data_IF_004852261138
#
_entry.id   IF_004852261138
#
_cell.length_a   1.000
_cell.length_b   1.000
_cell.length_c   1.000
_cell.angle_alpha   90.00
_cell.angle_beta   90.00
_cell.angle_gamma   90.00
#
_symmetry.space_group_name_H-M   'P 1'
#
loop_
_entity.id
_entity.type
_entity.pdbx_description
1 polymer ?
#
# COMPACT_ATOMS: atom_id res chain seq x y z
N UNK A 1 17.30 -12.90 -4.51
CA UNK A 1 18.11 -12.54 -3.60
C UNK A 1 17.23 -12.27 -1.73
N UNK A 2 17.49 -13.71 -1.62
CA UNK A 2 16.96 -13.60 0.12
C UNK A 2 18.08 -14.08 0.77
N UNK A 3 19.08 -15.55 0.15
CA UNK A 3 20.23 -16.16 0.74
C UNK A 3 21.20 -14.69 0.97
N UNK A 4 21.27 -13.80 0.19
CA UNK A 4 22.23 -13.01 0.48
C UNK A 4 22.28 -11.84 1.34
N UNK A 5 20.95 -11.37 1.22
CA UNK A 5 20.30 -10.84 2.59
C UNK A 5 20.47 -11.51 3.87
N UNK A 6 20.07 -12.60 4.04
CA UNK A 6 20.19 -13.43 5.53
C UNK A 6 21.45 -13.64 5.84
N UNK A 7 22.61 -13.47 4.59
CA UNK A 7 24.48 -13.70 5.36
C UNK A 7 24.61 -12.42 5.74
N UNK A 8 23.95 -11.34 5.20
CA UNK A 8 23.83 -10.26 5.37
C UNK A 8 23.41 -9.37 6.94
N UNK A 9 22.65 -10.40 7.96
CA UNK A 9 22.14 -10.13 8.98
C UNK A 9 20.53 -9.70 9.04
N UNK A 10 19.76 -10.54 8.00
CA UNK A 10 18.62 -10.41 7.68
C UNK A 10 17.78 -11.49 8.91
N UNK A 11 16.90 -10.91 10.14
CA UNK A 11 16.21 -11.94 10.72
C UNK A 11 14.45 -12.16 10.39
N UNK A 12 13.92 -10.92 9.37
CA UNK A 12 12.54 -11.31 9.12
C UNK A 12 12.43 -11.00 7.72
N UNK A 13 11.67 -11.39 7.14
CA UNK A 13 11.13 -11.09 5.78
C UNK A 13 9.62 -10.72 6.23
N UNK A 14 9.63 -9.29 5.48
CA UNK A 14 8.03 -8.87 5.43
C UNK A 14 7.97 -8.79 4.36
N UNK A 15 6.59 -9.59 4.26
CA UNK A 15 5.34 -9.34 3.05
C UNK A 15 4.48 -8.78 3.32
N UNK A 16 4.31 -7.31 2.35
CA UNK A 16 4.09 -6.12 2.26
C UNK A 16 2.20 -6.87 1.29
N UNK A 17 1.25 -6.83 1.94
CA UNK A 17 0.30 -7.76 1.12
C UNK A 17 -0.66 -6.49 0.78
N UNK A 18 -0.08 -4.86 0.82
CA UNK A 18 -1.11 -3.70 0.40
C UNK A 18 -0.24 -3.72 -1.48
N UNK A 19 0.74 -4.43 -1.75
CA UNK A 19 0.79 -4.90 -3.05
C UNK A 19 1.32 -6.25 -3.23
N UNK A 20 1.35 -6.61 -4.58
CA UNK A 20 1.81 -8.23 -5.03
C UNK A 20 0.41 -8.56 -4.97
N UNK A 21 0.39 -10.04 -5.55
CA UNK A 21 -0.53 -11.53 -5.81
C UNK A 21 -0.15 -11.96 -4.66
N UNK A 22 -1.25 -13.32 -4.32
CA UNK A 22 -0.62 -14.23 -3.12
C UNK A 22 0.27 -15.26 -4.17
N UNK A 23 -0.20 -15.26 -5.16
CA UNK A 23 0.84 -16.30 -6.04
C UNK A 23 2.91 -15.50 -5.67
N UNK A 24 3.17 -14.17 -6.17
CA UNK A 24 4.19 -13.44 -5.69
C UNK A 24 4.66 -13.66 -4.35
N UNK A 25 3.70 -13.65 -3.12
CA UNK A 25 3.91 -14.08 -1.53
C UNK A 25 4.45 -15.19 -1.63
N UNK A 26 3.67 -16.26 -1.97
CA UNK A 26 3.83 -17.74 -1.92
C UNK A 26 5.06 -18.54 -2.19
N UNK A 27 5.65 -17.63 -3.30
CA UNK A 27 7.42 -17.79 -3.65
C UNK A 27 7.95 -17.26 -2.57
N UNK A 28 8.05 -16.37 -2.54
CA UNK A 28 8.61 -15.27 -1.22
C UNK A 28 8.52 -16.23 0.15
N UNK A 29 7.64 -17.03 0.50
CA UNK A 29 7.35 -17.58 1.68
C UNK A 29 8.20 -19.01 1.42
N UNK A 30 7.96 -19.68 0.49
CA UNK A 30 8.48 -21.29 -0.22
C UNK A 30 9.90 -20.80 -0.21
N UNK A 31 10.83 -19.79 -0.72
CA UNK A 31 11.78 -19.43 -0.61
C UNK A 31 12.86 -19.87 0.92
N UNK A 32 12.36 -18.64 2.20
CA UNK A 32 12.35 -18.51 3.33
C UNK A 32 12.37 -20.07 3.89
N UNK A 33 11.38 -20.56 3.58
CA UNK A 33 11.00 -22.17 3.83
C UNK A 33 12.01 -23.38 3.56
N UNK A 34 12.90 -22.77 1.94
CA UNK A 34 14.25 -23.73 1.92
C UNK A 34 15.03 -23.57 2.28
N UNK A 35 15.33 -21.94 2.61
CA UNK A 35 16.51 -21.42 3.76
C UNK A 35 16.47 -21.86 4.70
N UNK A 36 15.34 -22.37 5.32
CA UNK A 36 15.28 -22.68 7.03
C UNK A 36 15.24 -24.17 6.98
N UNK A 37 15.21 -25.03 5.93
CA UNK A 37 15.12 -26.26 5.87
C UNK A 37 16.73 -26.34 6.01
N UNK A 38 17.65 -25.68 5.39
CA UNK A 38 19.14 -25.96 5.17
C UNK A 38 19.80 -25.55 6.43
N UNK A 39 19.57 -24.65 7.30
CA UNK A 39 20.42 -24.02 8.31
C UNK A 39 19.22 -24.25 8.95
N UNK A 40 19.92 -24.61 10.94
CA UNK A 40 19.09 -24.61 12.13
C UNK A 40 19.71 -23.76 12.72
N UNK A 41 20.95 -22.51 12.69
CA UNK A 41 21.37 -22.02 13.50
C UNK A 41 20.93 -20.41 12.83
N UNK A 42 20.19 -20.60 11.88
CA UNK A 42 20.25 -19.19 11.19
C UNK A 42 18.14 -19.11 11.11
N UNK A 43 17.60 -19.24 11.70
CA UNK A 43 15.99 -19.04 11.02
C UNK A 43 15.62 -18.05 10.94
N UNK A 44 14.93 -17.44 9.38
CA UNK A 44 14.05 -16.65 9.28
C UNK A 44 12.84 -16.23 9.72
N UNK A 45 12.12 -15.73 10.19
CA UNK A 45 10.93 -15.35 10.36
C UNK A 45 9.90 -14.71 9.38
N UNK A 46 8.84 -14.60 9.20
CA UNK A 46 8.11 -14.52 8.34
C UNK A 46 6.93 -13.38 8.55
N UNK A 47 6.84 -12.04 8.53
CA UNK A 47 6.21 -11.24 8.87
C UNK A 47 4.95 -11.00 7.96
N UNK A 48 3.77 -11.47 7.86
CA UNK A 48 2.67 -10.45 6.95
C UNK A 48 2.30 -9.17 7.39
N UNK A 49 2.38 -8.21 6.86
CA UNK A 49 1.89 -6.87 6.57
C UNK A 49 0.61 -6.60 5.87
N UNK A 50 -0.21 -6.80 6.78
CA UNK A 50 -1.68 -6.55 5.90
C UNK A 50 -2.29 -5.11 5.44
N UNK A 51 -2.74 -5.04 4.21
CA UNK A 51 -3.14 -4.04 3.79
C UNK A 51 -4.23 -3.78 4.70
N UNK A 52 -3.86 -2.37 5.30
CA UNK A 52 -4.67 -1.62 6.31
C UNK A 52 -5.46 -0.56 5.46
N UNK A 53 -6.48 0.35 6.44
CA UNK A 53 -7.07 1.15 5.53
C UNK A 53 -6.55 2.20 5.06
N UNK A 54 -7.04 2.51 3.65
CA UNK A 54 -5.68 3.53 2.26
C UNK A 54 -7.03 4.06 2.07
N UNK A 55 -6.66 5.52 1.75
CA UNK A 55 -7.03 6.59 0.93
C UNK A 55 -6.46 6.67 -0.27
N UNK A 56 -6.46 6.71 -1.73
CA UNK A 56 -5.68 6.83 -2.48
C UNK A 56 -6.39 7.92 -3.64
N UNK A 57 -5.99 8.27 -4.45
CA UNK A 57 -6.17 9.28 -5.67
C UNK A 57 -6.72 7.64 -6.67
N UNK A 58 -7.68 8.13 -7.12
CA UNK A 58 -7.54 7.31 -8.31
C UNK A 58 -6.81 8.21 -10.16
N UNK A 59 -6.41 6.77 -10.71
CA UNK A 59 -5.57 6.82 -11.65
C UNK A 59 -5.90 8.62 -12.83
N UNK A 60 -5.14 8.94 -12.84
CA UNK A 60 -5.12 10.71 -13.27
C UNK A 60 -4.49 10.46 -14.86
N UNK A 61 -5.18 10.61 -16.37
CA UNK A 61 -4.69 10.69 -17.13
C UNK A 61 -3.59 11.37 -17.82
N UNK A 62 -3.58 12.56 -17.15
CA UNK A 62 -2.01 13.06 -17.42
C UNK A 62 -1.16 13.90 -16.22
N UNK A 63 -0.62 13.78 -15.87
CA UNK A 63 0.39 14.30 -14.59
C UNK A 63 -0.19 15.85 -13.98
N UNK A 64 -0.90 16.40 -13.30
CA UNK A 64 -1.43 17.86 -12.75
C UNK A 64 -0.57 18.48 -11.56
N UNK A 65 -0.48 19.85 -12.06
CA UNK A 65 0.50 20.40 -11.59
C UNK A 65 -0.36 21.38 -10.67
N UNK A 66 -0.28 21.62 -10.22
CA UNK A 66 -0.84 22.58 -8.70
C UNK A 66 -0.17 23.37 -8.40
N UNK A 67 -1.54 24.71 -8.39
CA UNK A 67 -0.46 26.03 -7.96
C UNK A 67 -0.69 26.06 -6.61
N UNK A 68 -0.03 27.46 -6.23
CA UNK A 68 -0.36 27.76 -4.54
C UNK A 68 -1.25 28.70 -4.83
N UNK A 69 -2.47 28.55 -4.03
CA UNK A 69 -3.82 29.24 -3.79
C UNK A 69 -4.65 28.97 -4.91
N UNK A 70 -4.56 27.32 -5.32
CA UNK A 70 -5.40 27.06 -6.68
C UNK A 70 -6.76 26.28 -5.63
N UNK A 71 -7.65 26.44 -5.76
CA UNK A 71 -8.91 25.54 -5.43
C UNK A 71 -8.97 24.57 -6.00
N UNK A 72 -9.43 23.15 -5.13
CA UNK A 72 -9.09 21.44 -5.83
C UNK A 72 -10.16 20.97 -4.95
N UNK A 73 -10.92 20.11 -6.05
CA UNK A 73 -11.98 19.63 -4.85
C UNK A 73 -11.81 18.15 -5.15
N UNK A 74 -11.95 17.18 -3.91
CA UNK A 74 -12.05 16.13 -3.71
C UNK A 74 -13.29 15.03 -3.80
N UNK A 75 -13.95 14.25 -4.53
CA UNK A 75 -15.05 13.50 -4.08
C UNK A 75 -14.74 12.22 -4.12
N UNK A 76 -15.80 11.58 -3.50
CA UNK A 76 -15.91 10.06 -3.46
C UNK A 76 -16.71 9.77 -4.45
N UNK A 77 -17.46 10.74 -5.18
CA UNK A 77 -18.73 10.47 -6.54
C UNK A 77 -18.26 8.97 -7.74
N UNK A 78 -19.20 8.53 -7.75
CA UNK A 78 -18.94 7.86 -9.46
C UNK A 78 -19.54 8.92 -10.28
N UNK A 79 -18.69 9.21 -11.23
CA UNK A 79 -19.29 10.03 -12.68
C UNK A 79 -19.30 11.08 -12.69
N UNK A 80 -18.77 11.52 -11.65
CA UNK A 80 -18.35 13.17 -12.15
C UNK A 80 -17.15 13.52 -12.34
N UNK A 81 -17.09 14.14 -13.78
CA UNK A 81 -15.75 14.30 -14.77
C UNK A 81 -15.55 16.00 -14.73
N UNK A 82 -14.82 16.38 -14.33
CA UNK A 82 -14.68 17.65 -14.37
C UNK A 82 -13.46 18.19 -14.24
N UNK A 83 -12.76 19.12 -14.91
CA UNK A 83 -11.18 19.38 -14.52
C UNK A 83 -10.37 19.64 -13.25
N UNK A 84 -11.30 20.24 -12.26
CA UNK A 84 -11.29 20.66 -11.14
C UNK A 84 -11.58 19.63 -10.23
N UNK A 85 -12.22 18.65 -10.32
CA UNK A 85 -12.72 18.04 -9.17
C UNK A 85 -11.61 16.02 -9.78
N UNK A 86 -11.46 15.80 -8.46
CA UNK A 86 -10.54 14.68 -8.61
C UNK A 86 -11.58 13.48 -7.98
N UNK A 87 -11.30 11.88 -8.10
CA UNK A 87 -12.02 11.22 -7.16
C UNK A 87 -10.82 9.99 -6.32
N UNK A 88 -11.51 10.49 -5.26
CA UNK A 88 -10.66 9.56 -4.76
C UNK A 88 -11.25 8.42 -4.20
N UNK A 89 -10.54 7.43 -4.85
CA UNK A 89 -10.52 5.78 -4.60
C UNK A 89 -10.25 5.50 -2.93
N UNK A 90 -11.37 5.08 -2.00
CA UNK A 90 -11.45 4.15 -1.12
C UNK A 90 -11.55 3.06 -1.18
N UNK A 91 -10.42 1.99 -0.87
CA UNK A 91 -11.24 0.65 -1.27
C UNK A 91 -12.21 0.26 0.37
N UNK A 92 -11.77 0.88 1.50
CA UNK A 92 -12.63 0.25 2.69
C UNK A 92 -12.94 1.95 3.48
N UNK A 93 -13.32 2.60 3.09
CA UNK A 93 -14.22 4.05 3.76
C UNK A 93 -15.38 4.14 2.82
N UNK A 94 -16.57 4.09 2.99
CA UNK A 94 -17.40 4.14 2.44
C UNK A 94 -18.03 5.93 2.93
N UNK A 95 -17.61 6.62 4.25
CA UNK A 95 -17.89 7.80 4.70
C UNK A 95 -16.49 8.62 4.58
N UNK A 96 -15.66 8.56 3.82
CA UNK A 96 -14.49 9.20 3.58
C UNK A 96 -15.14 10.92 4.51
N UNK A 97 -15.85 11.24 3.93
CA UNK A 97 -16.33 13.29 4.26
C UNK A 97 -16.71 13.34 6.10
N UNK A 98 -17.01 12.34 6.46
CA UNK A 98 -17.44 12.20 8.00
C UNK A 98 -16.46 12.30 8.56
N UNK A 99 -15.03 11.69 8.59
CA UNK A 99 -13.67 11.70 9.03
C UNK A 99 -12.78 13.46 8.70
N UNK A 100 -12.85 13.58 7.47
CA UNK A 100 -12.18 14.51 7.07
C UNK A 100 -13.24 15.85 7.49
N UNK A 101 -14.36 16.17 7.68
CA UNK A 101 -14.96 17.21 7.99
C UNK A 101 -14.21 17.72 9.13
N UNK A 102 -14.52 16.90 9.86
CA UNK A 102 -14.24 17.32 11.44
C UNK A 102 -12.16 17.88 11.69
N UNK A 103 -11.83 17.53 10.75
CA UNK A 103 -10.30 17.70 10.87
C UNK A 103 -9.55 19.18 10.06
N UNK A 104 -10.28 19.47 9.48
CA UNK A 104 -10.15 20.96 8.63
C UNK A 104 -10.93 22.08 9.70
N UNK A 105 -11.49 21.75 10.48
CA UNK A 105 -11.87 23.34 11.68
C UNK A 105 -10.75 23.38 12.42
N UNK A 106 -9.67 23.91 12.23
CA UNK A 106 -9.18 25.19 12.84
C UNK A 106 -8.54 26.44 12.30
#
# INVERSE_FOLDING_TARGET
MIWKSTETGMNVARLNMSHEDHSSHKKTIDLVKEYNAQFNDKVIAIMLDTKGLKVRSEDVPKPILLKEGQEFNFTIKRGVKSEAVWRLKCSDIQNLCAWVWPMVVF
#
